data_IF_573681341791
#
_entry.id   IF_573681341791
#
_cell.length_a   1.000
_cell.length_b   1.000
_cell.length_c   1.000
_cell.angle_alpha   90.00
_cell.angle_beta   90.00
_cell.angle_gamma   90.00
#
_symmetry.space_group_name_H-M   'P 1'
#
loop_
_entity.id
_entity.type
_entity.pdbx_description
1 polymer ?
#
# COMPACT_ATOMS: atom_id res chain seq x y z
N UNK A 1 27.01 -23.08 -31.89
CA UNK A 1 25.97 -22.72 -31.64
C UNK A 1 24.96 -22.44 -30.93
N UNK A 2 25.04 -22.56 -30.38
CA UNK A 2 24.20 -22.24 -30.58
C UNK A 2 23.17 -21.82 -28.92
N UNK A 3 24.13 -21.94 -28.69
CA UNK A 3 23.99 -21.65 -27.06
C UNK A 3 23.82 -20.59 -26.69
N UNK A 4 23.75 -20.18 -27.12
CA UNK A 4 23.07 -18.50 -27.00
C UNK A 4 22.23 -18.19 -26.06
N UNK A 5 21.22 -19.01 -26.72
CA UNK A 5 19.66 -19.05 -26.43
C UNK A 5 19.70 -18.99 -25.13
N UNK A 6 20.00 -19.44 -24.57
CA UNK A 6 20.02 -20.26 -22.98
C UNK A 6 19.54 -18.42 -22.29
N UNK A 7 20.59 -18.14 -22.65
CA UNK A 7 21.04 -17.13 -21.78
C UNK A 7 20.00 -16.49 -21.76
N UNK A 8 19.39 -16.06 -22.99
CA UNK A 8 18.30 -14.80 -22.75
C UNK A 8 17.30 -15.56 -21.78
N UNK A 9 17.15 -16.56 -21.78
CA UNK A 9 16.45 -16.83 -20.34
C UNK A 9 16.24 -16.13 -18.98
N UNK A 10 17.10 -16.84 -19.24
CA UNK A 10 17.61 -16.04 -17.59
C UNK A 10 17.12 -14.57 -17.25
N UNK A 11 17.64 -14.23 -18.16
CA UNK A 11 17.18 -13.01 -17.82
C UNK A 11 15.59 -12.59 -17.48
N UNK A 12 14.77 -12.71 -18.54
CA UNK A 12 13.65 -12.53 -17.84
C UNK A 12 13.11 -12.82 -16.70
N UNK A 13 13.43 -13.82 -15.95
CA UNK A 13 13.04 -14.02 -14.72
C UNK A 13 13.42 -13.39 -13.84
N UNK A 14 14.34 -13.46 -13.62
CA UNK A 14 14.61 -12.36 -12.38
C UNK A 14 13.81 -11.18 -12.09
N UNK A 15 13.76 -10.79 -13.18
CA UNK A 15 12.72 -9.67 -12.71
C UNK A 15 11.74 -9.61 -12.08
N UNK A 16 10.86 -10.00 -12.17
CA UNK A 16 9.28 -10.01 -12.06
C UNK A 16 9.61 -10.35 -10.36
N UNK A 17 9.52 -11.32 -9.99
CA UNK A 17 9.79 -11.64 -8.64
C UNK A 17 9.70 -10.72 -7.85
N UNK A 18 10.71 -10.04 -7.65
CA UNK A 18 11.23 -9.03 -6.98
C UNK A 18 10.64 -7.81 -6.52
N UNK A 19 9.68 -7.41 -7.70
CA UNK A 19 8.50 -6.56 -7.77
C UNK A 19 7.77 -6.70 -6.18
N UNK A 20 7.09 -8.50 -5.84
CA UNK A 20 6.44 -8.59 -5.40
C UNK A 20 6.97 -8.41 -3.63
N UNK A 21 7.76 -7.84 -3.16
CA UNK A 21 8.47 -8.15 -1.75
C UNK A 21 7.56 -7.15 -1.06
N UNK A 22 6.63 -7.16 -0.22
CA UNK A 22 6.06 -6.64 0.46
C UNK A 22 6.95 -6.77 1.82
N UNK A 23 7.34 -5.54 2.58
CA UNK A 23 7.81 -5.28 4.06
C UNK A 23 6.45 -5.81 4.94
N UNK A 24 6.47 -6.23 6.02
CA UNK A 24 5.37 -6.19 7.25
C UNK A 24 5.39 -5.44 8.31
N UNK A 25 4.74 -4.49 8.47
CA UNK A 25 4.48 -3.67 9.22
C UNK A 25 4.17 -4.01 10.48
N UNK A 26 4.41 -3.08 11.61
CA UNK A 26 4.59 -3.53 13.08
C UNK A 26 3.27 -3.69 13.48
N UNK A 27 2.23 -3.66 12.89
CA UNK A 27 0.63 -4.53 13.43
C UNK A 27 0.54 -5.32 12.28
N UNK A 28 1.69 -5.90 11.35
CA UNK A 28 1.72 -7.08 10.76
C UNK A 28 0.73 -7.11 9.35
N UNK A 29 0.24 -5.89 9.35
CA UNK A 29 0.27 -5.78 7.95
C UNK A 29 1.25 -5.65 6.45
N UNK A 30 0.18 -5.41 5.28
CA UNK A 30 1.58 -4.98 4.20
C UNK A 30 2.24 -3.52 4.43
N UNK A 31 3.26 -3.57 4.64
CA UNK A 31 3.83 -2.06 4.49
C UNK A 31 4.77 -1.54 3.01
N UNK A 32 4.39 -0.72 2.44
CA UNK A 32 5.15 0.08 1.08
C UNK A 32 5.83 1.69 1.19
N UNK A 33 6.63 1.96 0.73
CA UNK A 33 7.27 3.58 1.19
C UNK A 33 6.22 4.21 -0.01
N UNK A 34 5.96 4.96 0.20
CA UNK A 34 5.18 6.24 -0.52
C UNK A 34 5.25 7.49 -0.20
N UNK A 35 5.63 8.81 -0.73
CA UNK A 35 6.15 10.05 -0.67
C UNK A 35 6.88 10.48 0.57
N UNK A 36 8.01 9.40 0.97
CA UNK A 36 8.66 9.85 1.64
C UNK A 36 8.88 9.31 2.95
N UNK A 37 7.24 7.83 3.03
CA UNK A 37 6.94 7.66 4.11
C UNK A 37 6.90 6.32 4.46
N UNK A 38 6.90 5.11 5.53
CA UNK A 38 6.34 3.99 4.99
C UNK A 38 4.71 4.27 5.45
N UNK A 39 3.53 3.51 4.99
CA UNK A 39 2.39 3.40 4.77
C UNK A 39 2.12 1.62 4.84
N UNK A 40 1.36 1.50 6.16
CA UNK A 40 0.76 -0.24 6.44
C UNK A 40 -0.55 -0.25 6.49
N UNK A 41 -0.78 -0.66 5.38
CA UNK A 41 -2.79 -1.28 5.22
C UNK A 41 -2.76 -2.60 5.99
N UNK A 42 -3.98 -2.03 6.82
CA UNK A 42 -4.91 -3.18 7.66
C UNK A 42 -5.82 -3.36 7.07
N UNK A 43 -6.59 -4.07 7.03
CA UNK A 43 -8.38 -4.19 6.80
C UNK A 43 -9.04 -5.18 7.67
N UNK A 44 -9.97 -4.76 8.16
CA UNK A 44 -10.87 -5.10 8.90
C UNK A 44 -12.26 -5.13 8.72
N UNK A 45 -13.01 -6.22 8.38
CA UNK A 45 -14.34 -5.89 7.80
C UNK A 45 -14.51 -4.90 6.87
N UNK A 46 -15.50 -3.78 7.09
CA UNK A 46 -15.55 -3.07 6.08
C UNK A 46 -14.12 -1.79 6.07
N UNK A 47 -13.51 -1.74 7.33
CA UNK A 47 -12.46 -0.77 7.95
C UNK A 47 -11.03 -0.64 6.98
N UNK A 48 -10.80 0.13 6.34
CA UNK A 48 -9.29 0.02 5.74
C UNK A 48 -8.33 1.39 6.76
N UNK A 49 -7.40 1.15 7.45
CA UNK A 49 -6.48 1.77 7.56
C UNK A 49 -5.47 1.96 7.26
N UNK A 50 -4.56 2.72 7.58
CA UNK A 50 -3.34 3.15 6.61
C UNK A 50 -2.60 3.65 7.97
N UNK A 51 -1.50 2.93 8.59
CA UNK A 51 -0.54 3.78 9.20
C UNK A 51 0.48 3.98 8.85
N UNK A 52 0.83 4.95 9.69
CA UNK A 52 2.36 5.96 8.62
C UNK A 52 3.19 5.77 9.62
N UNK A 53 4.36 5.83 9.20
CA UNK A 53 5.31 5.55 9.77
C UNK A 53 6.95 5.75 9.17
N UNK A 54 7.87 6.57 9.84
CA UNK A 54 9.34 7.07 9.29
C UNK A 54 9.96 6.22 8.46
N UNK A 55 10.25 6.37 6.71
CA UNK A 55 10.53 5.29 6.36
C UNK A 55 12.29 4.89 7.30
N UNK A 56 12.38 3.51 7.05
CA UNK A 56 13.55 2.78 7.49
C UNK A 56 13.73 2.94 9.04
N UNK A 57 12.19 3.21 9.49
CA UNK A 57 12.18 3.49 11.10
C UNK A 57 10.58 3.07 10.98
N UNK A 58 10.51 2.08 12.69
CA UNK A 58 9.39 2.22 13.06
C UNK A 58 8.73 2.86 13.69
N UNK A 59 9.23 4.44 13.65
CA UNK A 59 8.53 4.96 14.86
C UNK A 59 7.15 5.77 14.11
N UNK A 60 6.27 5.98 14.57
CA UNK A 60 5.05 6.84 13.86
C UNK A 60 5.02 7.91 13.71
N UNK A 61 4.21 8.71 12.69
CA UNK A 61 4.18 9.89 12.17
C UNK A 61 3.16 9.99 12.19
N UNK A 62 2.60 11.53 13.08
CA UNK A 62 1.68 12.21 13.21
C UNK A 62 0.90 12.18 11.85
N UNK A 63 -0.32 11.71 11.44
CA UNK A 63 -1.39 12.08 10.41
C UNK A 63 -2.01 13.02 10.04
N UNK A 64 -1.66 14.27 10.86
CA UNK A 64 -2.22 15.66 11.31
C UNK A 64 -2.08 16.09 9.61
N UNK A 65 -2.53 16.75 9.35
CA UNK A 65 -2.58 17.41 7.92
C UNK A 65 -2.60 16.24 6.46
N UNK A 66 -2.35 15.52 6.82
CA UNK A 66 -2.40 14.43 5.52
C UNK A 66 -3.85 14.15 4.69
N UNK A 67 -3.19 14.31 3.50
CA UNK A 67 -4.76 13.82 2.73
C UNK A 67 -4.87 12.44 2.23
N UNK A 68 -5.49 11.63 2.34
CA UNK A 68 -5.42 10.17 1.46
C UNK A 68 -7.03 9.37 1.57
N UNK A 69 -6.81 8.97 -0.03
CA UNK A 69 -7.74 8.19 -0.24
C UNK A 69 -7.34 6.48 -0.94
N UNK A 70 -8.49 5.66 -0.76
CA UNK A 70 -7.84 4.63 -1.31
C UNK A 70 -8.90 3.73 -2.50
N UNK A 71 -8.95 3.27 -3.79
CA UNK A 71 -9.42 2.63 -4.67
C UNK A 71 -9.08 1.13 -4.08
N UNK A 72 -10.47 0.64 -3.71
CA UNK A 72 -10.77 -1.00 -3.38
C UNK A 72 -10.65 -1.47 -4.78
N UNK A 73 -10.32 -2.40 -5.25
CA UNK A 73 -10.86 -3.33 -6.45
C UNK A 73 -10.83 -4.61 -6.43
N UNK A 74 -11.83 -5.24 -6.56
CA UNK A 74 -12.06 -6.47 -6.62
C UNK A 74 -12.87 -6.93 -7.89
N UNK A 75 -12.29 -7.82 -8.92
CA UNK A 75 -13.18 -8.59 -10.15
C UNK A 75 -13.58 -6.96 -10.47
N UNK A 76 -14.78 -6.81 -11.24
CA UNK A 76 -15.32 -5.49 -11.71
C UNK A 76 -16.06 -4.82 -10.57
N UNK A 77 -15.61 -4.58 -9.72
CA UNK A 77 -16.24 -3.72 -8.39
C UNK A 77 -15.03 -2.53 -8.00
N UNK A 78 -15.62 -1.62 -7.88
CA UNK A 78 -14.26 -0.46 -7.73
C UNK A 78 -15.19 0.76 -6.48
N UNK A 79 -14.88 0.80 -5.67
CA UNK A 79 -15.09 1.40 -4.54
C UNK A 79 -13.76 3.05 -4.18
N UNK A 80 -14.00 3.80 -4.71
CA UNK A 80 -13.20 4.51 -4.17
C UNK A 80 -13.69 5.14 -2.32
N UNK A 81 -12.70 5.18 -1.63
CA UNK A 81 -13.20 5.50 -0.04
C UNK A 81 -11.85 6.85 0.53
N UNK A 82 -12.60 7.83 0.74
CA UNK A 82 -12.04 8.93 1.61
C UNK A 82 -11.23 8.27 3.27
N UNK A 83 -10.06 8.54 3.14
CA UNK A 83 -9.51 8.28 4.84
C UNK A 83 -9.30 9.55 5.49
N UNK A 84 -9.51 9.38 6.39
CA UNK A 84 -9.60 10.18 7.79
C UNK A 84 -8.97 9.97 8.59
N UNK A 85 -8.05 11.31 9.32
CA UNK A 85 -7.10 10.68 10.31
C UNK A 85 -7.74 10.35 11.84
N UNK A 86 -7.40 9.12 12.25
CA UNK A 86 -7.72 8.17 13.08
C UNK A 86 -6.51 8.55 13.94
N UNK A 87 -6.77 9.06 15.80
CA UNK A 87 -5.66 8.25 16.34
C UNK A 87 -4.65 9.37 15.93
N UNK A 88 -3.29 8.76 15.71
CA UNK A 88 -1.55 9.57 16.27
C UNK A 88 -1.56 9.47 14.79
N UNK A 89 -1.12 8.23 14.56
CA UNK A 89 -0.84 8.02 13.10
C UNK A 89 -1.07 7.23 12.07
N UNK A 90 -2.66 7.29 12.39
CA UNK A 90 -3.21 6.34 11.45
C UNK A 90 -4.43 6.91 10.60
N UNK A 91 -4.96 6.58 9.40
CA UNK A 91 -5.99 7.70 8.50
C UNK A 91 -7.43 5.85 8.04
N UNK A 92 -8.30 6.44 8.58
CA UNK A 92 -8.96 5.17 8.14
C UNK A 92 -10.40 5.77 7.96
N UNK A 93 -10.91 4.67 7.10
CA UNK A 93 -11.87 4.76 6.32
C UNK A 93 -12.74 3.86 6.20
N UNK A 94 -14.18 3.61 5.99
CA UNK A 94 -15.49 2.64 5.78
C UNK A 94 -16.06 2.34 4.58
N UNK A 95 -15.62 1.11 3.87
CA UNK A 95 -16.48 0.88 2.70
C UNK A 95 -17.60 1.00 2.98
N UNK A 96 -18.35 0.56 2.11
CA UNK A 96 -19.84 -0.52 2.11
C UNK A 96 -20.09 -1.22 2.02
N UNK A 97 -19.04 -2.09 2.05
CA UNK A 97 -19.21 -3.59 1.33
C UNK A 97 -17.39 -4.34 2.42
N UNK A 98 -17.52 -5.16 2.93
CA UNK A 98 -16.64 -5.94 3.60
C UNK A 98 -15.66 -6.32 2.46
N UNK A 99 -14.16 -5.95 2.98
CA UNK A 99 -13.20 -6.04 2.00
C UNK A 99 -13.04 -7.52 1.74
N UNK A 100 -12.76 -7.40 0.42
CA UNK A 100 -12.51 -8.94 -0.39
C UNK A 100 -11.17 -9.34 0.06
N UNK A 101 -10.86 -10.21 0.35
CA UNK A 101 -9.10 -11.13 0.44
C UNK A 101 -8.74 -10.86 -0.53
N UNK A 102 -9.29 -10.82 -2.15
CA UNK A 102 -7.97 -10.61 -2.96
C UNK A 102 -8.41 -9.26 -3.31
N UNK A 103 -8.61 -8.47 -2.86
CA UNK A 103 -8.81 -6.71 -3.01
C UNK A 103 -7.37 -6.09 -3.41
N UNK A 104 -7.40 -5.35 -4.90
CA UNK A 104 -6.36 -4.50 -4.72
C UNK A 104 -6.56 -3.46 -4.59
N UNK A 105 -6.17 -2.60 -3.33
CA UNK A 105 -5.77 -1.51 -2.66
C UNK A 105 -5.09 -0.05 -3.34
N UNK A 106 -5.40 0.90 -4.26
CA UNK A 106 -5.02 1.69 -4.37
C UNK A 106 -4.69 3.21 -3.21
N UNK A 107 -3.22 3.48 -2.98
CA UNK A 107 -3.49 4.71 -2.07
C UNK A 107 -3.04 5.79 -2.42
N UNK A 108 -3.44 6.68 -3.10
CA UNK A 108 -3.15 7.58 -2.34
C UNK A 108 -3.27 8.81 -1.57
N UNK A 109 -1.89 9.68 -1.25
CA UNK A 109 -1.69 10.24 -0.25
C UNK A 109 -0.77 11.56 -0.32
N UNK A 110 -1.24 12.33 0.43
CA UNK A 110 -0.29 13.46 0.32
C UNK A 110 -0.22 14.00 1.75
N UNK A 111 1.23 14.08 2.33
CA UNK A 111 1.78 14.24 3.46
C UNK A 111 1.59 15.81 3.86
N UNK A 112 1.76 16.14 5.02
CA UNK A 112 1.43 17.71 5.55
C UNK A 112 2.55 18.55 4.71
N UNK A 113 3.49 17.90 4.68
CA UNK A 113 5.02 18.75 3.86
C UNK A 113 4.23 18.86 2.13
N UNK A 114 3.39 18.26 1.72
CA UNK A 114 2.80 18.53 0.16
C UNK A 114 3.55 17.27 -0.22
N UNK A 115 3.34 16.64 -0.13
CA UNK A 115 4.54 15.30 -0.88
C UNK A 115 3.89 14.63 -1.00
N UNK A 116 3.22 13.77 -2.47
CA UNK A 116 2.10 12.70 -2.34
C UNK A 116 2.79 11.98 -3.60
N UNK A 117 1.92 10.83 -2.96
CA UNK A 117 2.55 9.55 -3.70
C UNK A 117 1.25 8.87 -4.06
N UNK A 118 1.83 7.35 -4.66
CA UNK A 118 0.24 6.83 -4.97
C UNK A 118 1.28 5.19 -4.67
N UNK A 119 0.57 4.10 -3.97
CA UNK A 119 0.99 2.88 -4.35
C UNK A 119 -0.12 1.65 -4.07
N UNK A 120 0.11 0.15 -4.67
CA UNK A 120 -0.98 -0.63 -4.87
C UNK A 120 -0.37 -1.72 -3.82
N UNK A 121 -1.12 -2.23 -3.13
CA UNK A 121 -1.68 -3.24 -2.22
C UNK A 121 -1.83 -4.44 -2.89
N UNK A 122 -1.59 -5.14 -2.92
CA UNK A 122 -2.16 -6.75 -3.11
C UNK A 122 -2.33 -7.26 -1.92
N UNK A 123 -3.85 -7.80 -2.00
CA UNK A 123 -3.83 -8.95 -0.88
C UNK A 123 -3.67 -10.14 -1.54
#
# INVERSE_FOLDING_TARGET
>A
MRFILAIITAVSMASPAVAEDYEKGPNGGLMLDVAGIDAELLTSGNTVTINVFEAFSPKPISTKGYAAAVLIVSGANREPLTLTQSGENSLKGEAKKPIPPDATITLTIKTEAGKSGQVRFKK
#
